data_IF_950252084325
#
_entry.id   IF_950252084325
#
_cell.length_a   1.000
_cell.length_b   1.000
_cell.length_c   1.000
_cell.angle_alpha   90.00
_cell.angle_beta   90.00
_cell.angle_gamma   90.00
#
_symmetry.space_group_name_H-M   'P 1'
#
loop_
_entity.id
_entity.type
_entity.pdbx_description
1 polymer ?
#
# COMPACT_ATOMS: atom_id res chain seq x y z
N UNK A 1 -3.50 -11.26 -20.70
CA UNK A 1 -4.35 -9.91 -20.03
C UNK A 1 -4.99 -10.57 -18.85
N UNK A 2 -5.81 -11.52 -18.52
CA UNK A 2 -6.43 -12.12 -17.75
C UNK A 2 -5.86 -12.47 -16.39
N UNK A 3 -4.42 -12.95 -16.84
CA UNK A 3 -3.87 -13.76 -15.76
C UNK A 3 -3.20 -12.15 -14.77
N UNK A 4 -2.77 -11.41 -15.79
CA UNK A 4 -2.14 -10.36 -15.01
C UNK A 4 -3.06 -9.49 -14.56
N UNK A 5 -4.29 -8.94 -14.65
CA UNK A 5 -5.29 -8.52 -14.15
C UNK A 5 -5.57 -8.96 -13.05
N UNK A 6 -5.45 -10.23 -13.03
CA UNK A 6 -5.93 -11.36 -11.31
C UNK A 6 -4.43 -11.36 -10.80
N UNK A 7 -2.96 -11.25 -10.77
CA UNK A 7 -2.25 -11.19 -10.15
C UNK A 7 -2.31 -9.41 -9.58
N UNK A 8 -2.52 -8.59 -10.53
CA UNK A 8 -2.51 -7.30 -10.23
C UNK A 8 -3.45 -6.91 -9.07
N UNK A 9 -4.48 -7.26 -9.23
CA UNK A 9 -5.79 -7.07 -8.35
C UNK A 9 -5.58 -7.48 -6.96
N UNK A 10 -4.97 -9.19 -6.87
CA UNK A 10 -4.80 -9.57 -5.54
C UNK A 10 -3.60 -8.70 -4.85
N UNK A 11 -2.52 -8.51 -5.63
CA UNK A 11 -1.55 -7.58 -4.58
C UNK A 11 -1.93 -6.37 -3.99
N UNK A 12 -3.60 -5.61 -5.01
CA UNK A 12 -4.17 -4.66 -4.27
C UNK A 12 -5.32 -5.09 -3.11
N UNK A 13 -5.39 -6.24 -3.18
CA UNK A 13 -6.78 -7.06 -2.24
C UNK A 13 -5.24 -7.90 -0.85
N UNK A 14 -4.38 -7.96 -0.86
CA UNK A 14 -3.28 -8.69 -0.56
C UNK A 14 -2.33 -8.07 -0.45
N UNK A 15 -2.38 -6.35 -0.37
CA UNK A 15 -0.67 -5.95 0.18
C UNK A 15 0.08 -6.71 1.29
N UNK A 16 0.09 -7.60 2.28
CA UNK A 16 0.85 -8.19 3.08
C UNK A 16 1.56 -9.59 2.13
N UNK A 17 1.48 -9.46 1.11
CA UNK A 17 2.10 -10.26 0.17
C UNK A 17 3.03 -9.35 -0.65
N UNK A 18 4.25 -8.71 0.37
CA UNK A 18 4.82 -7.82 -0.66
C UNK A 18 6.03 -8.01 -0.81
N UNK A 19 6.36 -9.43 -0.61
CA UNK A 19 7.70 -10.28 -1.79
C UNK A 19 7.06 -10.35 -2.90
N UNK A 20 5.88 -11.05 -3.55
CA UNK A 20 5.56 -11.36 -5.03
C UNK A 20 5.01 -9.88 -5.80
N UNK A 21 6.68 -9.68 -6.36
CA UNK A 21 6.32 -7.87 -7.02
C UNK A 21 6.09 -8.36 -8.48
N UNK A 22 5.95 -9.63 -9.36
CA UNK A 22 5.99 -9.72 -10.52
C UNK A 22 5.89 -11.40 -11.17
N UNK A 23 5.82 -11.62 -12.50
CA UNK A 23 5.89 -12.99 -12.32
C UNK A 23 6.07 -12.69 -14.44
N UNK A 24 6.56 -14.19 -14.54
CA UNK A 24 6.70 -14.73 -15.57
C UNK A 24 5.97 -16.02 -15.88
N UNK A 25 5.78 -16.26 -17.44
CA UNK A 25 5.34 -17.84 -17.37
C UNK A 25 5.80 -18.40 -18.55
N UNK A 26 6.08 -19.92 -18.94
CA UNK A 26 6.32 -20.81 -19.43
C UNK A 26 5.21 -21.49 -20.34
N UNK A 27 5.16 -21.39 -21.64
CA UNK A 27 4.26 -22.43 -22.71
C UNK A 27 5.22 -23.37 -23.26
N UNK A 28 4.54 -24.53 -23.46
CA UNK A 28 5.28 -25.96 -24.03
C UNK A 28 4.15 -26.26 -25.43
N UNK A 29 4.73 -26.21 -26.22
CA UNK A 29 3.75 -26.68 -27.49
C UNK A 29 2.56 -27.60 -27.43
N UNK A 30 3.71 -28.88 -26.87
CA UNK A 30 3.17 -30.02 -26.68
C UNK A 30 2.24 -30.52 -24.61
N UNK A 31 2.50 -29.07 -24.09
CA UNK A 31 1.58 -29.65 -23.31
C UNK A 31 0.41 -28.23 -22.83
N UNK A 32 -1.15 -29.29 -22.20
CA UNK A 32 -1.84 -28.29 -21.89
C UNK A 32 -1.75 -26.86 -20.90
N UNK A 33 -0.25 -27.40 -20.08
CA UNK A 33 -0.46 -26.76 -19.06
C UNK A 33 0.59 -25.13 -19.34
N UNK A 34 0.42 -24.62 -18.80
CA UNK A 34 1.03 -23.34 -18.38
C UNK A 34 1.60 -23.05 -16.71
N UNK A 35 3.18 -23.05 -16.57
CA UNK A 35 3.67 -23.02 -15.81
C UNK A 35 4.05 -21.39 -15.42
N UNK A 36 3.68 -20.90 -13.78
CA UNK A 36 3.79 -19.75 -13.48
C UNK A 36 4.58 -20.16 -12.92
N UNK A 37 5.67 -18.69 -13.28
CA UNK A 37 6.84 -18.16 -12.13
C UNK A 37 6.68 -17.41 -11.70
N UNK A 38 6.67 -17.23 -10.53
CA UNK A 38 6.75 -15.54 -9.63
C UNK A 38 8.20 -15.34 -9.34
N UNK A 39 7.85 -13.63 -9.34
CA UNK A 39 9.06 -12.68 -8.55
C UNK A 39 9.04 -12.58 -7.49
N UNK A 40 10.27 -12.55 -7.20
CA UNK A 40 10.33 -12.08 -5.62
C UNK A 40 11.27 -10.92 -5.68
N UNK A 41 10.63 -10.16 -4.37
CA UNK A 41 11.37 -9.00 -4.23
C UNK A 41 12.82 -9.25 -3.11
N UNK A 42 12.82 -10.30 -3.07
CA UNK A 42 13.83 -10.67 -1.90
C UNK A 42 14.59 -12.13 -2.26
N UNK A 43 15.71 -12.44 -1.81
CA UNK A 43 15.99 -13.81 -1.92
C UNK A 43 14.96 -14.96 -1.00
N UNK A 44 14.38 -16.03 -1.74
CA UNK A 44 13.47 -17.07 -1.20
C UNK A 44 13.55 -17.32 0.50
N UNK A 45 15.36 -17.59 0.78
CA UNK A 45 15.21 -17.84 1.99
C UNK A 45 15.65 -16.81 3.03
N UNK A 46 15.15 -15.38 2.43
CA UNK A 46 14.84 -14.13 3.03
C UNK A 46 13.13 -13.81 3.35
N UNK A 47 12.58 -14.49 2.76
CA UNK A 47 10.99 -13.93 2.57
C UNK A 47 10.35 -14.30 4.36
N UNK A 48 10.69 -15.22 4.66
CA UNK A 48 10.05 -15.85 6.00
C UNK A 48 10.67 -14.70 6.99
N UNK A 49 11.35 -13.97 7.02
CA UNK A 49 12.25 -13.05 8.60
C UNK A 49 11.78 -11.55 8.00
N UNK A 50 11.44 -11.38 6.44
CA UNK A 50 10.84 -10.30 6.34
C UNK A 50 9.31 -9.96 6.53
N UNK A 51 8.37 -11.57 6.58
CA UNK A 51 7.32 -11.25 6.49
C UNK A 51 6.98 -11.14 7.72
N UNK A 52 8.00 -12.07 9.16
CA UNK A 52 7.89 -12.04 10.58
C UNK A 52 8.15 -10.83 11.44
N UNK A 53 9.03 -10.13 10.31
CA UNK A 53 9.55 -8.51 10.64
C UNK A 53 8.18 -7.49 10.27
N UNK A 54 7.20 -7.52 9.58
CA UNK A 54 6.93 -6.72 8.83
C UNK A 54 4.89 -7.18 9.80
N UNK A 55 4.39 -8.61 9.65
CA UNK A 55 3.89 -9.06 10.81
C UNK A 55 3.79 -8.26 12.08
N UNK A 56 4.82 -8.38 12.85
CA UNK A 56 5.11 -7.67 14.22
C UNK A 56 5.23 -6.06 14.02
N UNK A 57 5.46 -5.75 13.02
CA UNK A 57 5.69 -3.81 12.71
C UNK A 57 4.22 -3.72 12.74
N UNK A 58 3.35 -3.97 11.49
CA UNK A 58 1.61 -3.83 11.88
C UNK A 58 1.26 -4.27 13.19
N UNK A 59 1.74 -5.22 13.74
CA UNK A 59 0.74 -5.27 15.05
C UNK A 59 1.05 -4.50 15.95
N UNK A 60 2.95 -4.02 16.05
CA UNK A 60 3.23 -3.18 17.44
C UNK A 60 2.69 -1.43 17.00
N UNK A 61 2.42 -1.08 15.56
CA UNK A 61 1.46 -0.04 15.20
C UNK A 61 0.15 -0.17 15.20
N UNK A 62 -0.67 -1.15 14.88
CA UNK A 62 -1.90 -1.11 15.30
C UNK A 62 -2.53 -1.15 16.69
N UNK A 63 -1.89 -2.25 17.67
CA UNK A 63 -2.51 -2.20 19.22
C UNK A 63 -2.38 -1.10 19.53
N UNK A 64 -1.73 0.23 19.02
CA UNK A 64 -2.15 1.79 20.28
C UNK A 64 -3.46 1.76 20.03
N UNK A 65 -4.25 1.86 18.46
CA UNK A 65 -5.97 2.37 18.09
C UNK A 65 -6.74 0.99 18.43
N UNK A 66 -6.53 0.31 19.02
CA UNK A 66 -7.52 -1.07 18.86
C UNK A 66 -8.68 -0.69 19.62
N UNK A 67 -8.80 -0.02 20.29
CA UNK A 67 -9.79 0.58 21.29
C UNK A 67 -10.47 1.65 20.87
N UNK A 68 -10.18 2.37 19.50
CA UNK A 68 -10.14 3.69 19.16
C UNK A 68 -11.76 3.18 18.17
N UNK A 69 -12.46 3.96 17.68
CA UNK A 69 -13.64 4.20 17.08
C UNK A 69 -13.15 4.08 15.53
N UNK A 70 -13.82 3.58 14.62
CA UNK A 70 -13.45 3.51 13.07
C UNK A 70 -13.27 4.88 12.59
N UNK A 71 -13.36 5.94 12.95
CA UNK A 71 -12.81 6.99 12.32
C UNK A 71 -11.59 7.68 12.98
N UNK A 72 -11.48 7.40 14.41
CA UNK A 72 -9.88 7.73 15.05
C UNK A 72 -8.99 6.36 14.68
N UNK A 73 -9.62 5.52 13.94
CA UNK A 73 -8.65 4.13 13.45
C UNK A 73 -8.27 4.71 12.30
N UNK A 74 -9.00 5.24 11.42
CA UNK A 74 -8.61 5.42 10.59
C UNK A 74 -7.51 6.69 10.63
N UNK A 75 -7.91 7.95 11.34
CA UNK A 75 -7.20 9.27 11.52
C UNK A 75 -5.70 8.91 12.29
N UNK A 76 -6.04 7.84 12.85
CA UNK A 76 -4.76 7.26 13.84
C UNK A 76 -3.66 6.66 12.49
N UNK A 77 -3.87 5.94 11.78
CA UNK A 77 -3.38 5.83 10.37
C UNK A 77 -2.55 6.72 9.64
N UNK A 78 -3.69 7.34 9.05
CA UNK A 78 -3.25 8.61 8.26
C UNK A 78 -2.32 9.38 8.78
N UNK A 79 -2.39 9.77 10.59
CA UNK A 79 -1.32 10.60 11.05
C UNK A 79 -0.08 9.86 10.94
N UNK A 80 0.07 8.58 11.12
CA UNK A 80 1.19 7.89 11.40
C UNK A 80 1.82 8.03 9.95
N UNK A 81 1.14 7.80 8.88
CA UNK A 81 1.66 7.73 7.88
C UNK A 81 2.51 9.10 7.41
N UNK A 82 1.46 10.50 7.71
CA UNK A 82 2.34 11.96 7.80
C UNK A 82 3.60 11.87 8.66
N UNK A 83 3.48 11.58 9.74
CA UNK A 83 4.57 11.47 10.50
C UNK A 83 5.57 10.77 10.36
N UNK A 84 5.38 9.65 10.04
CA UNK A 84 6.50 8.62 9.94
C UNK A 84 7.26 8.35 8.15
N UNK A 85 6.50 8.76 7.39
CA UNK A 85 6.88 8.36 6.08
C UNK A 85 6.93 9.40 5.19
N UNK A 86 8.75 9.35 4.83
CA UNK A 86 9.02 10.24 2.99
C UNK A 86 8.22 10.12 2.09
N UNK A 87 8.26 10.62 1.03
CA UNK A 87 8.14 10.44 0.19
C UNK A 87 9.10 9.67 -1.21
N UNK A 88 9.18 8.27 -1.39
CA UNK A 88 10.23 8.41 -1.82
C UNK A 88 10.76 8.99 -3.54
N UNK A 89 11.34 9.83 -3.69
CA UNK A 89 11.38 10.67 -5.36
C UNK A 89 12.19 9.58 -5.98
N UNK A 90 13.06 8.63 -5.79
CA UNK A 90 14.01 7.82 -5.91
C UNK A 90 13.44 6.68 -6.66
N UNK A 91 11.92 6.19 -6.16
CA UNK A 91 10.75 5.07 -6.33
C UNK A 91 11.83 3.87 -6.68
N UNK A 92 12.21 3.10 -5.62
CA UNK A 92 12.74 1.98 -5.18
C UNK A 92 11.94 1.02 -5.06
N UNK A 93 12.30 -0.03 -5.59
CA UNK A 93 11.32 -1.31 -5.90
C UNK A 93 10.52 -1.43 -4.74
N UNK A 94 11.18 -1.95 -3.19
CA UNK A 94 10.79 -1.94 -2.23
C UNK A 94 9.33 -0.95 -1.32
N UNK A 95 9.98 0.48 -1.87
CA UNK A 95 8.64 1.92 -1.90
C UNK A 95 7.44 1.58 -2.22
N UNK A 96 7.15 0.44 -3.07
CA UNK A 96 5.77 0.11 -3.78
C UNK A 96 5.17 -1.00 -2.94
N UNK A 97 5.91 -1.56 -2.27
CA UNK A 97 5.11 -1.96 -1.35
C UNK A 97 5.34 -1.86 0.49
N UNK A 98 4.58 -2.85 1.65
CA UNK A 98 4.78 -2.02 2.60
C UNK A 98 6.01 -1.91 3.17
N UNK A 99 7.20 -2.59 3.12
CA UNK A 99 8.13 -2.70 3.80
C UNK A 99 8.71 -1.46 3.36
N UNK A 100 8.41 -0.44 2.05
CA UNK A 100 8.67 0.89 2.26
C UNK A 100 8.55 1.83 3.63
N UNK A 101 6.88 1.70 3.00
CA UNK A 101 6.59 2.90 4.29
C UNK A 101 6.52 2.28 5.46
N UNK A 102 6.66 1.00 5.94
CA UNK A 102 6.56 0.37 7.67
C UNK A 102 7.92 -0.09 7.74
N UNK A 103 8.88 -0.31 6.82
CA UNK A 103 9.90 -1.14 7.17
C UNK A 103 11.41 0.41 6.85
N UNK A 104 10.99 0.75 6.33
CA UNK A 104 12.49 1.61 5.98
C UNK A 104 12.06 3.67 5.98
N UNK A 105 10.59 3.28 6.31
CA UNK A 105 9.67 5.14 6.36
C UNK A 105 10.10 5.95 4.88
N UNK A 106 9.97 4.99 4.13
CA UNK A 106 9.88 5.77 2.68
C UNK A 106 8.84 5.09 1.67
N UNK A 107 7.95 5.75 0.70
CA UNK A 107 7.26 5.20 -0.15
C UNK A 107 6.48 6.11 -1.58
N UNK A 108 6.65 5.74 -2.57
CA UNK A 108 5.69 6.42 -3.31
C UNK A 108 3.91 5.66 -2.66
N UNK A 109 2.94 6.71 -3.84
CA UNK A 109 1.86 6.96 -3.31
C UNK A 109 1.18 5.12 -3.45
N UNK A 110 1.59 4.59 -4.20
CA UNK A 110 1.29 3.19 -4.28
C UNK A 110 1.63 1.90 -2.75
N UNK A 111 2.91 2.33 -2.51
CA UNK A 111 3.53 1.53 -0.91
C UNK A 111 2.81 2.13 0.01
N UNK A 112 2.64 3.61 -0.03
CA UNK A 112 1.66 4.54 0.77
C UNK A 112 0.00 3.83 1.47
N UNK A 113 -0.47 3.13 -0.35
CA UNK A 113 -2.03 3.11 -0.04
C UNK A 113 -1.65 1.56 0.90
N UNK A 114 -0.93 0.95 0.17
CA UNK A 114 -0.67 -0.24 0.86
C UNK A 114 -0.65 -0.69 2.27
N UNK A 115 0.36 0.47 2.65
CA UNK A 115 0.59 0.33 4.78
C UNK A 115 -0.94 0.67 5.20
N UNK A 116 -1.75 1.84 4.27
CA UNK A 116 -2.85 2.07 5.27
C UNK A 116 -3.98 1.08 5.40
N UNK A 117 -3.80 0.09 3.86
CA UNK A 117 -4.70 -0.68 4.23
C UNK A 117 -4.25 -1.42 4.82
N UNK A 118 -3.23 -1.83 5.12
CA UNK A 118 -2.76 -3.59 5.98
C UNK A 118 -2.89 -3.24 7.30
N UNK A 119 -2.81 -1.46 7.93
CA UNK A 119 -3.04 -0.84 9.35
C UNK A 119 -4.40 -0.72 9.44
N UNK A 120 -5.24 -0.86 8.33
CA UNK A 120 -6.90 -0.71 8.85
C UNK A 120 -7.03 -1.54 8.69
N UNK A 121 -6.91 -2.83 7.60
CA UNK A 121 -7.20 -4.12 8.13
C UNK A 121 -7.02 -4.84 9.22
N UNK A 122 -5.87 -4.31 10.13
CA UNK A 122 -5.42 -4.85 11.23
C UNK A 122 -5.98 -4.06 12.28
N UNK A 123 -7.06 -3.08 11.79
CA UNK A 123 -7.41 -2.40 12.94
C UNK A 123 -9.36 -2.78 13.09
N UNK A 124 -9.67 -3.50 11.81
CA UNK A 124 -10.68 -3.82 11.55
C UNK A 124 -12.04 -2.76 10.72
N UNK A 125 -10.72 -1.90 10.13
CA UNK A 125 -11.97 -0.86 9.34
C UNK A 125 -11.90 -1.39 7.88
N UNK A 126 -12.83 -0.96 6.84
CA UNK A 126 -12.80 -1.52 5.97
C UNK A 126 -12.58 -0.71 4.76
N UNK A 127 -11.62 -0.80 4.18
CA UNK A 127 -10.57 -0.15 3.33
C UNK A 127 -10.25 -0.89 2.03
N UNK A 128 -10.13 -0.52 1.23
CA UNK A 128 -9.81 -0.89 -0.49
C UNK A 128 -9.24 0.47 -1.06
N UNK A 129 -7.86 -0.42 -2.20
CA UNK A 129 -6.58 0.52 -2.66
C UNK A 129 -7.60 0.98 -4.13
N UNK A 130 -7.61 2.54 -4.57
CA UNK A 130 -8.25 2.62 -5.73
C UNK A 130 -6.94 3.25 -6.43
N UNK A 131 -7.04 3.07 -7.33
CA UNK A 131 -6.16 3.69 -8.73
C UNK A 131 -6.59 4.01 -9.72
N UNK A 132 -6.03 5.45 -10.52
CA UNK A 132 -6.44 5.88 -11.49
C UNK A 132 -5.51 5.50 -12.67
N UNK A 133 -5.16 5.56 -13.52
CA UNK A 133 -4.06 5.46 -15.04
C UNK A 133 -4.27 6.60 -15.66
N UNK A 134 -2.95 6.43 -16.23
CA UNK A 134 -3.29 7.20 -18.19
C UNK A 134 -4.58 6.98 -18.74
N UNK A 135 -5.43 8.06 -19.60
CA UNK A 135 -6.70 7.82 -19.83
C UNK A 135 -6.18 9.32 -21.20
N UNK A 136 -5.62 8.67 -22.14
CA UNK A 136 -5.23 9.99 -23.28
C UNK A 136 -6.67 10.43 -23.71
N UNK A 137 -7.75 9.79 -23.41
CA UNK A 137 -8.70 10.47 -24.14
C UNK A 137 -9.80 10.96 -23.03
N UNK A 138 -9.37 10.90 -21.65
CA UNK A 138 -10.08 11.84 -21.05
C UNK A 138 -9.27 12.89 -20.55
N UNK A 139 -7.57 13.23 -21.05
CA UNK A 139 -7.21 13.82 -20.63
C UNK A 139 -5.85 13.45 -19.31
N UNK A 140 -6.54 12.44 -19.12
CA UNK A 140 -5.85 11.84 -17.44
C UNK A 140 -3.88 11.56 -18.25
N UNK A 141 -3.46 12.56 -17.51
CA UNK A 141 -1.96 11.82 -18.01
C UNK A 141 -1.12 11.27 -16.76
N UNK A 142 -1.27 11.27 -15.93
CA UNK A 142 -0.99 10.45 -14.27
C UNK A 142 -1.50 9.08 -13.78
N UNK A 143 -0.80 8.56 -13.21
CA UNK A 143 -0.93 7.61 -12.25
C UNK A 143 -0.97 7.97 -10.95
N UNK A 144 -2.10 7.67 -10.36
CA UNK A 144 -2.18 7.69 -8.72
C UNK A 144 -2.93 6.37 -7.84
N UNK A 145 -2.72 6.47 -6.63
CA UNK A 145 -3.07 5.17 -5.91
C UNK A 145 -3.33 5.66 -4.75
N UNK A 146 -4.89 5.32 -4.07
CA UNK A 146 -5.03 6.53 -2.69
C UNK A 146 -5.77 5.11 -2.50
N UNK A 147 -6.83 5.17 -0.90
CA UNK A 147 -7.68 4.13 -0.43
C UNK A 147 -8.98 4.84 -0.72
N UNK A 148 -10.04 4.35 -0.47
CA UNK A 148 -11.23 4.35 -0.10
C UNK A 148 -11.47 3.54 0.96
N UNK A 149 -11.63 3.98 1.92
CA UNK A 149 -12.63 3.80 3.25
C UNK A 149 -14.30 3.61 3.98
N UNK A 150 -14.60 2.62 4.60
CA UNK A 150 -15.75 2.96 5.10
C UNK A 150 -15.96 2.98 6.80
N UNK A 151 -16.70 4.36 6.90
CA UNK A 151 -16.65 4.76 8.72
C UNK A 151 -18.13 5.06 8.80
N UNK A 152 -18.62 4.52 9.95
CA UNK A 152 -20.01 4.66 9.60
C UNK A 152 -21.24 4.22 9.24
N UNK A 153 -20.57 3.27 8.34
CA UNK A 153 -21.36 3.08 6.88
C UNK A 153 -21.56 4.15 5.39
N UNK A 154 -20.91 4.89 5.67
CA UNK A 154 -20.32 5.63 4.66
C UNK A 154 -18.86 5.58 3.92
N UNK A 155 -18.90 5.82 2.96
CA UNK A 155 -17.09 5.44 2.10
C UNK A 155 -17.15 6.52 1.96
N UNK A 156 -15.80 7.47 2.07
CA UNK A 156 -14.63 8.60 1.59
C UNK A 156 -13.63 7.64 1.25
N UNK A 157 -12.65 8.55 0.27
CA UNK A 157 -11.85 8.62 -0.20
C UNK A 157 -10.81 9.19 1.12
N UNK A 158 -9.27 8.23 1.05
CA UNK A 158 -8.45 8.64 1.97
C UNK A 158 -7.39 9.10 1.20
N UNK A 159 -6.20 9.92 0.75
CA UNK A 159 -5.03 10.02 0.40
C UNK A 159 -4.13 10.28 1.20
N UNK A 160 -3.59 9.84 2.06
CA UNK A 160 -2.33 9.95 2.59
C UNK A 160 -0.83 10.65 2.28
N UNK A 161 -0.67 10.35 1.00
CA UNK A 161 0.18 10.17 0.00
C UNK A 161 0.60 11.87 -0.15
N UNK A 162 -1.02 12.71 -0.64
CA UNK A 162 -1.33 14.22 -0.82
C UNK A 162 -1.17 14.71 0.31
N UNK A 163 -1.78 14.29 0.94
CA UNK A 163 -1.48 14.93 2.93
C UNK A 163 -0.41 14.87 3.25
N UNK A 164 0.58 14.06 3.10
CA UNK A 164 2.24 14.16 3.54
C UNK A 164 3.16 15.38 3.21
N UNK A 165 3.65 15.82 4.38
CA UNK A 165 4.01 16.98 4.42
C UNK A 165 5.90 16.61 4.44
N UNK A 166 6.05 15.38 5.04
CA UNK A 166 6.96 14.89 5.87
C UNK A 166 8.44 15.52 4.63
N UNK A 167 9.22 16.49 4.48
CA UNK A 167 10.17 16.51 3.91
C UNK A 167 10.36 17.08 2.37
N UNK A 168 8.97 17.67 2.85
CA UNK A 168 8.53 19.17 1.90
C UNK A 168 8.48 20.31 2.50
N UNK A 169 8.52 20.70 3.63
CA UNK A 169 8.96 21.76 4.23
C UNK A 169 10.25 21.84 5.17
N UNK A 170 10.94 22.72 5.64
CA UNK A 170 11.69 22.98 6.98
C UNK A 170 11.00 23.19 7.84
N UNK A 171 9.91 23.21 8.03
CA UNK A 171 8.98 23.24 9.62
C UNK A 171 8.24 22.15 9.42
N UNK A 172 8.34 21.49 10.89
CA UNK A 172 7.49 20.64 11.49
C UNK A 172 6.10 20.89 11.30
N UNK A 173 5.84 20.83 10.12
CA UNK A 173 4.15 21.17 10.29
C UNK A 173 3.49 20.74 10.81
N UNK A 174 1.77 20.76 11.19
CA UNK A 174 0.68 20.12 11.53
C UNK A 174 0.65 19.67 10.29
N UNK A 175 -0.47 18.23 10.62
CA UNK A 175 -0.63 17.81 9.75
C UNK A 175 -2.04 17.84 9.19
N UNK A 176 -1.95 17.43 7.55
CA UNK A 176 -2.90 18.11 7.38
C UNK A 176 -3.68 17.48 6.80
N UNK A 177 -5.20 17.42 6.62
CA UNK A 177 -6.14 16.58 6.36
C UNK A 177 -7.28 17.16 5.07
N UNK A 178 -6.05 17.73 3.80
CA UNK A 178 -7.07 18.05 2.64
C UNK A 178 -7.72 16.94 2.14
N UNK A 179 -7.60 15.78 2.32
CA UNK A 179 -7.84 14.58 1.04
C UNK A 179 -8.21 13.50 2.32
N UNK A 180 -8.26 13.75 3.62
CA UNK A 180 -8.80 12.85 4.82
C UNK A 180 -10.51 13.71 4.71
N UNK A 181 -11.45 12.34 4.77
CA UNK A 181 -12.99 12.17 4.14
C UNK A 181 -13.33 13.28 3.50
#
# INVERSE_FOLDING_TARGET
KELYDIFFQMRLDHPEIFWAVGFSWKYYPDSPNLIFVPEYLFEKGKIKEHQTAMTSRVEKIARQAQGLSEWEKEKYVHDFICQNVHYDKLKKAYSHEIIGPLGQGVGVCEGIAKAVKVLLDALGVWCVIAICGNNPEKGIKYRHTWNIVRIGGAYYHLDATFDNTLGKSDKVEDIRYDYFN
#
